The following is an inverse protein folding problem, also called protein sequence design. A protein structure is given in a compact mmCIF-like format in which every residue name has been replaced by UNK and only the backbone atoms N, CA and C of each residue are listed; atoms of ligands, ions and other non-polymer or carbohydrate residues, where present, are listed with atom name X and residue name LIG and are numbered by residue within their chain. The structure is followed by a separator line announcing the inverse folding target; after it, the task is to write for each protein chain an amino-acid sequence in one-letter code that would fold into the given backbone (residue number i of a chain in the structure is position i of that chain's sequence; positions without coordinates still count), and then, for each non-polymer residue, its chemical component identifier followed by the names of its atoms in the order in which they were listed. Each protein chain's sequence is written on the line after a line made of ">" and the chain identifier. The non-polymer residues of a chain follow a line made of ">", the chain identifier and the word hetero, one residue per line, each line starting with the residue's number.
data_IF_711540487626
#
_entry.id   IF_711540487626
#
_cell.length_a   1.000
_cell.length_b   1.000
_cell.length_c   1.000
_cell.angle_alpha   90.00
_cell.angle_beta   90.00
_cell.angle_gamma   90.00
#
_symmetry.space_group_name_H-M   'P 1'
#
loop_
_entity.id
_entity.type
_entity.pdbx_description
1 polymer ?
#
# COMPACT_ATOMS: atom_id res chain seq x y z
N UNK A 1 20.62 -17.27 4.44
CA UNK A 1 19.97 -16.55 4.13
C UNK A 1 18.24 -16.97 4.83
N UNK A 2 17.81 -16.62 5.68
CA UNK A 2 16.24 -16.61 5.68
C UNK A 2 15.50 -16.81 4.68
N UNK A 3 14.45 -17.06 4.95
CA UNK A 3 13.21 -16.96 3.92
C UNK A 3 12.38 -16.24 3.97
N UNK A 4 12.13 -15.31 2.38
CA UNK A 4 10.74 -14.47 2.72
C UNK A 4 9.56 -15.13 2.79
N UNK A 5 8.70 -14.54 3.65
CA UNK A 5 7.71 -15.15 3.16
C UNK A 5 6.52 -13.98 2.87
N UNK A 6 5.86 -14.66 1.45
CA UNK A 6 5.12 -12.70 1.06
C UNK A 6 3.07 -13.60 1.51
N UNK A 7 2.99 -12.44 2.11
CA UNK A 7 1.61 -12.99 2.61
C UNK A 7 0.33 -11.61 2.65
N UNK A 8 -1.02 -11.40 2.07
CA UNK A 8 -2.01 -10.54 2.26
C UNK A 8 -1.64 -9.72 3.62
N UNK A 9 -2.03 -8.65 3.78
CA UNK A 9 -2.50 -7.56 5.09
C UNK A 9 -3.09 -8.34 5.75
N UNK A 10 -4.26 -8.91 4.97
CA UNK A 10 -5.54 -9.72 5.22
C UNK A 10 -5.40 -11.04 6.24
N UNK A 11 -4.37 -11.51 5.84
CA UNK A 11 -3.86 -12.98 6.42
C UNK A 11 -2.92 -12.95 7.36
N UNK A 12 -2.33 -11.61 8.18
CA UNK A 12 -1.65 -10.76 8.78
C UNK A 12 -1.88 -9.59 9.61
N UNK A 13 -3.36 -9.45 10.22
CA UNK A 13 -3.55 -7.82 10.49
C UNK A 13 -2.84 -7.45 11.60
N UNK A 14 -2.19 -8.35 12.43
CA UNK A 14 -1.51 -7.79 13.84
C UNK A 14 -0.30 -7.21 12.90
N UNK A 15 0.27 -6.96 12.26
CA UNK A 15 1.35 -6.17 11.56
C UNK A 15 1.21 -5.12 11.06
N UNK A 16 -0.52 -4.23 11.06
CA UNK A 16 -0.94 -2.72 11.23
C UNK A 16 0.41 -1.37 11.63
N UNK A 17 0.41 -2.25 13.11
CA UNK A 17 1.01 -0.66 13.78
C UNK A 17 1.99 -0.66 13.29
N UNK A 18 3.13 -1.85 12.80
CA UNK A 18 4.68 -1.60 12.56
C UNK A 18 4.61 -0.89 11.02
N UNK A 19 3.49 -0.45 10.17
CA UNK A 19 3.74 -0.49 8.75
C UNK A 19 4.30 0.90 8.83
N UNK A 20 3.84 2.18 9.90
CA UNK A 20 4.87 3.23 10.25
C UNK A 20 6.38 2.99 9.89
N UNK A 21 7.17 1.65 10.27
CA UNK A 21 7.87 1.84 10.39
C UNK A 21 9.36 2.04 9.35
N UNK A 22 8.55 1.59 8.27
CA UNK A 22 9.08 2.17 6.68
C UNK A 22 9.24 3.60 6.70
N UNK A 23 8.58 4.53 7.61
CA UNK A 23 8.50 5.97 6.78
C UNK A 23 10.35 6.83 6.53
N UNK A 24 11.08 5.97 7.38
CA UNK A 24 11.90 6.70 7.45
C UNK A 24 13.05 6.18 6.32
N UNK A 25 12.65 5.18 5.11
CA UNK A 25 13.15 4.87 4.08
C UNK A 25 12.72 5.52 2.73
N UNK A 26 11.71 6.71 3.02
CA UNK A 26 11.37 7.40 1.53
C UNK A 26 12.04 8.93 1.88
N UNK A 27 12.56 9.62 0.63
CA UNK A 27 13.04 10.92 0.58
C UNK A 27 12.20 11.38 1.10
N UNK A 28 12.57 12.39 2.07
CA UNK A 28 11.44 13.85 2.85
C UNK A 28 10.57 14.29 2.13
N UNK A 29 10.70 14.84 1.02
CA UNK A 29 10.15 15.53 -0.21
C UNK A 29 8.57 14.79 -0.70
N UNK A 30 8.94 13.67 -0.07
CA UNK A 30 7.61 12.22 -0.53
C UNK A 30 6.75 12.26 0.67
N UNK A 31 6.99 12.76 2.15
CA UNK A 31 6.06 12.84 3.31
C UNK A 31 6.08 14.66 3.21
N UNK A 32 5.88 15.49 2.26
CA UNK A 32 4.67 16.31 1.95
C UNK A 32 3.71 16.11 0.93
N UNK A 33 3.03 14.88 0.81
CA UNK A 33 2.03 14.66 -0.04
C UNK A 33 0.87 14.59 0.62
N UNK A 34 0.11 15.51 0.70
CA UNK A 34 -1.21 15.35 1.47
C UNK A 34 -2.75 14.62 1.16
N UNK A 35 -2.49 13.64 -0.10
CA UNK A 35 -3.32 12.53 -0.78
C UNK A 35 -3.01 11.22 0.33
N UNK A 36 -1.26 11.15 0.65
CA UNK A 36 -0.94 10.12 0.78
C UNK A 36 -0.90 10.25 2.60
N UNK A 37 -0.89 11.34 3.18
CA UNK A 37 -0.54 11.72 4.57
C UNK A 37 -2.87 11.31 5.10
N UNK A 38 -3.70 11.65 3.83
CA UNK A 38 -4.96 11.69 4.30
C UNK A 38 -5.80 9.75 4.27
N UNK A 39 -4.91 9.50 2.77
CA UNK A 39 -5.33 8.29 2.03
C UNK A 39 -5.01 7.12 2.22
N UNK A 40 -3.65 7.22 2.43
CA UNK A 40 -2.65 5.84 2.13
C UNK A 40 -2.73 4.96 3.27
N UNK A 41 -2.96 5.32 4.40
CA UNK A 41 -3.64 4.36 5.40
C UNK A 41 -4.61 3.41 5.06
N UNK A 42 -5.90 4.57 4.50
CA UNK A 42 -6.47 3.35 3.78
C UNK A 42 -6.65 2.06 3.24
N UNK A 43 -5.43 1.99 2.10
CA UNK A 43 -5.16 1.12 1.23
C UNK A 43 -5.29 -0.29 2.06
N UNK A 44 -4.16 0.04 2.69
CA UNK A 44 -4.37 -1.32 3.61
C UNK A 44 -5.32 -2.08 4.75
N UNK A 45 -6.59 -0.67 4.86
CA UNK A 45 -7.51 -1.03 5.78
C UNK A 45 -8.40 -1.35 4.92
N UNK A 46 -8.82 -1.15 3.68
CA UNK A 46 -10.07 -1.24 3.13
C UNK A 46 -9.52 -2.10 1.62
N UNK A 47 -8.33 -2.58 1.31
CA UNK A 47 -8.14 -3.16 0.58
C UNK A 47 -6.95 -4.74 1.22
N UNK A 48 -7.27 -5.10 2.36
CA UNK A 48 -6.28 -5.68 2.68
C UNK A 48 -6.02 -7.24 2.48
N UNK A 49 -6.96 -7.66 1.38
CA UNK A 49 -6.80 -8.69 0.75
C UNK A 49 -5.73 -8.46 -0.37
N UNK A 50 -5.90 -7.70 -1.00
CA UNK A 50 -4.69 -6.76 -1.85
C UNK A 50 -3.39 -6.28 -1.89
N UNK A 51 -3.44 -6.25 -0.57
CA UNK A 51 -1.97 -5.71 0.13
C UNK A 51 -0.86 -6.62 0.35
N UNK A 52 0.12 -6.50 0.47
CA UNK A 52 1.08 -7.42 0.42
C UNK A 52 2.02 -6.70 1.46
N UNK A 53 2.31 -7.80 2.83
CA UNK A 53 3.35 -7.79 3.35
C UNK A 53 4.81 -9.01 2.84
N UNK A 54 5.93 -8.63 3.27
CA UNK A 54 7.00 -9.14 3.14
C UNK A 54 7.68 -9.44 4.63
N UNK A 55 7.24 -10.77 5.02
CA UNK A 55 8.47 -11.27 6.42
C UNK A 55 9.75 -12.05 6.25
N UNK A 56 10.44 -11.72 6.95
CA UNK A 56 11.66 -12.80 7.18
C UNK A 56 12.23 -13.01 8.42
N UNK A 57 12.06 -14.43 9.09
CA UNK A 57 11.96 -14.77 10.56
C UNK A 57 10.34 -14.13 11.44
N UNK A 58 9.22 -14.22 10.55
CA UNK A 58 8.49 -13.22 11.04
C UNK A 58 8.40 -11.76 11.22
N UNK A 59 9.58 -10.96 11.49
CA UNK A 59 9.87 -9.81 11.30
C UNK A 59 9.58 -9.54 9.74
N UNK A 60 9.10 -7.95 10.05
CA UNK A 60 8.23 -7.23 8.62
C UNK A 60 9.41 -6.79 7.87
N UNK A 61 9.98 -7.01 6.85
CA UNK A 61 10.89 -6.18 6.38
C UNK A 61 10.32 -5.47 4.74
N UNK A 62 9.16 -5.94 4.31
CA UNK A 62 8.88 -5.00 3.48
C UNK A 62 6.82 -5.37 3.25
N UNK A 63 6.27 -3.67 2.47
CA UNK A 63 5.25 -3.98 2.51
C UNK A 63 4.61 -3.11 0.99
N UNK A 64 3.66 -3.52 0.52
CA UNK A 64 3.32 -2.92 -1.04
C UNK A 64 1.54 -2.76 -0.61
N UNK A 65 1.04 -1.55 -1.60
CA UNK A 65 -0.02 -1.09 -1.25
C UNK A 65 -0.44 -1.39 -2.65
N UNK A 66 -1.54 -1.65 -2.53
CA UNK A 66 -2.62 -1.72 -3.52
C UNK A 66 -4.21 -1.11 -3.16
N UNK A 67 -4.93 -1.44 -4.85
CA UNK A 67 -6.34 -1.24 -4.27
C UNK A 67 -7.15 -1.38 -5.66
N UNK A 68 -8.00 -1.82 -5.55
CA UNK A 68 -9.07 -1.87 -6.53
C UNK A 68 -9.15 -0.48 -7.54
N UNK A 69 -9.09 -1.01 -8.89
CA UNK A 69 -9.32 0.21 -10.18
C UNK A 69 -9.99 -0.45 -11.09
N UNK A 70 -11.29 -0.16 -11.57
CA UNK A 70 -11.99 -0.44 -12.65
C UNK A 70 -11.46 0.08 -14.01
N UNK A 71 -11.05 -0.42 -14.85
CA UNK A 71 -9.83 0.55 -16.14
C UNK A 71 -10.81 -0.68 -17.29
N UNK A 72 -10.78 0.42 -18.27
CA UNK A 72 -10.89 -0.16 -19.97
C UNK A 72 -12.17 -0.25 -19.65
N UNK A 73 -13.14 0.12 -19.65
CA UNK A 73 -14.94 0.43 -19.63
C UNK A 73 -15.16 0.99 -20.20
N UNK A 74 -16.53 1.01 -21.02
CA UNK A 74 -17.19 2.25 -21.76
C UNK A 74 -16.78 4.09 -21.16
N UNK A 75 -16.60 4.12 -19.12
CA UNK A 75 -17.10 4.97 -18.72
C UNK A 75 -15.43 5.54 -17.70
N UNK A 76 -14.39 4.87 -18.65
CA UNK A 76 -12.93 4.84 -18.10
C UNK A 76 -12.32 4.29 -18.94
N UNK A 77 -11.97 4.78 -20.07
CA UNK A 77 -10.82 4.66 -21.42
C UNK A 77 -9.67 5.00 -21.53
N UNK A 78 -9.22 5.95 -20.33
CA UNK A 78 -8.09 6.59 -19.85
C UNK A 78 -7.58 6.53 -18.37
N UNK A 79 -6.55 6.23 -18.24
CA UNK A 79 -5.66 6.09 -16.65
C UNK A 79 -6.06 7.91 -16.22
N UNK A 80 -5.87 8.05 -15.22
CA UNK A 80 -6.14 9.30 -14.35
C UNK A 80 -4.75 10.22 -15.09
N UNK A 81 -4.64 11.05 -15.23
CA UNK A 81 -3.34 11.95 -15.53
C UNK A 81 -2.86 12.25 -14.12
N UNK A 82 -3.90 12.39 -12.94
CA UNK A 82 -2.94 12.64 -11.10
C UNK A 82 -2.64 11.42 -10.82
N UNK A 83 -2.41 10.15 -11.52
CA UNK A 83 -2.11 9.26 -11.61
C UNK A 83 -2.80 8.06 -10.37
N UNK A 84 -1.99 7.29 -9.20
CA UNK A 84 -2.84 6.58 -7.91
C UNK A 84 -3.30 7.66 -7.01
N UNK A 85 -3.04 9.25 -6.92
CA UNK A 85 -3.40 9.90 -5.95
C UNK A 85 -5.27 10.94 -6.51
N UNK A 86 -5.09 10.39 -7.50
CA UNK A 86 -6.29 10.54 -8.51
C UNK A 86 -7.29 9.35 -8.60
N UNK A 87 -6.50 8.17 -8.20
CA UNK A 87 -7.54 6.97 -8.14
C UNK A 87 -8.19 6.88 -6.26
N UNK A 88 -6.90 7.51 -5.38
CA UNK A 88 -7.34 7.96 -3.97
C UNK A 88 -8.85 8.72 -3.79
N UNK A 89 -8.70 9.36 -4.81
CA UNK A 89 -10.12 10.96 -4.31
C UNK A 89 -11.24 10.30 -4.51
#
# INVERSE_FOLDING_TARGET
>A
MAEIVITTMAERPEVTPYLGDFWNVWPRFMLNDLIADALLWRATADFADQCLIATENDELVAHARSIAFAFGDDDRTELPAGGWDQVLQ
#
